data_IF_209415853147
#
_entry.id   IF_209415853147
#
_cell.length_a   1.000
_cell.length_b   1.000
_cell.length_c   1.000
_cell.angle_alpha   90.00
_cell.angle_beta   90.00
_cell.angle_gamma   90.00
#
_symmetry.space_group_name_H-M   'P 1'
#
loop_
_entity.id
_entity.type
_entity.pdbx_description
1 polymer ?
#
# COMPACT_ATOMS: atom_id res chain seq x y z
N UNK A 1 7.29 -23.41 1.34
CA UNK A 1 7.27 -21.94 2.17
C UNK A 1 5.90 -21.43 2.60
N UNK A 2 5.97 -20.90 3.84
CA UNK A 2 5.02 -20.12 4.57
C UNK A 2 4.63 -19.00 3.71
N UNK A 3 3.70 -17.97 3.35
CA UNK A 3 2.87 -16.60 3.13
C UNK A 3 2.52 -16.21 3.99
N UNK A 4 2.53 -15.01 4.53
CA UNK A 4 2.02 -13.95 5.44
C UNK A 4 1.51 -13.34 4.43
N UNK A 5 0.26 -13.10 4.57
CA UNK A 5 0.01 -11.27 3.40
C UNK A 5 -1.06 -10.78 4.68
N UNK A 6 -0.88 -9.48 5.19
CA UNK A 6 -1.35 -8.60 5.58
C UNK A 6 -2.23 -7.69 5.34
N UNK A 7 -3.56 -7.63 5.31
CA UNK A 7 -4.35 -6.50 4.47
C UNK A 7 -4.47 -5.54 5.75
N UNK A 8 -4.35 -4.34 5.51
CA UNK A 8 -3.90 -3.00 5.80
C UNK A 8 -5.18 -2.05 5.64
N UNK A 9 -5.53 -1.51 7.29
CA UNK A 9 -6.49 -0.40 6.89
C UNK A 9 -6.16 0.59 5.73
N UNK A 10 -7.02 0.80 4.85
CA UNK A 10 -7.01 2.23 3.66
C UNK A 10 -6.79 3.08 4.50
N UNK A 11 -5.99 4.31 4.30
CA UNK A 11 -6.59 5.17 4.45
C UNK A 11 -7.62 6.17 3.63
N UNK A 12 -8.89 6.55 4.37
CA UNK A 12 -9.53 7.00 3.50
C UNK A 12 -10.47 8.28 4.70
N UNK A 13 -11.36 8.87 4.21
CA UNK A 13 -11.81 9.75 5.05
C UNK A 13 -11.88 9.27 6.46
N UNK A 14 -12.57 8.57 6.74
CA UNK A 14 -13.03 7.59 7.75
C UNK A 14 -12.02 7.71 8.75
N UNK A 15 -10.54 7.43 8.69
CA UNK A 15 -9.66 7.67 9.68
C UNK A 15 -8.16 8.37 9.61
N UNK A 16 -8.19 9.26 10.60
CA UNK A 16 -6.86 10.41 10.37
C UNK A 16 -5.84 9.59 9.97
N UNK A 17 -4.74 9.83 8.68
CA UNK A 17 -3.31 9.31 8.52
C UNK A 17 -2.92 8.56 9.51
N UNK A 18 -2.94 9.86 10.74
CA UNK A 18 -1.34 9.14 11.81
C UNK A 18 -1.86 8.24 12.97
N UNK A 19 -3.14 7.72 12.69
CA UNK A 19 -3.58 6.43 13.50
C UNK A 19 -3.63 5.18 12.50
N UNK A 20 -3.68 5.41 11.26
CA UNK A 20 -3.63 3.92 9.86
C UNK A 20 -2.18 3.51 10.27
N UNK A 21 -0.89 4.73 10.22
CA UNK A 21 0.29 4.51 10.40
C UNK A 21 0.61 3.87 11.44
N UNK A 22 -0.37 4.87 13.18
CA UNK A 22 0.37 4.22 14.09
C UNK A 22 -0.23 2.44 14.45
N UNK A 23 -1.59 1.83 13.90
CA UNK A 23 -2.16 0.75 13.47
C UNK A 23 -0.97 -0.20 12.80
N UNK A 24 -0.69 0.39 11.73
CA UNK A 24 0.79 -0.45 10.97
C UNK A 24 2.44 -0.53 11.50
N UNK A 25 2.50 0.58 12.34
CA UNK A 25 3.55 0.50 12.74
C UNK A 25 3.98 -0.65 14.25
N UNK A 26 2.20 -0.52 14.66
CA UNK A 26 2.22 -1.43 15.96
C UNK A 26 2.33 -2.59 15.52
N UNK A 27 1.90 -3.12 14.36
CA UNK A 27 1.76 -4.37 14.13
C UNK A 27 3.58 -4.76 13.63
N UNK A 28 3.83 -4.15 12.92
CA UNK A 28 5.45 -4.40 12.36
C UNK A 28 5.93 -4.51 13.97
N UNK A 29 5.93 -3.83 14.60
CA UNK A 29 6.65 -4.02 15.85
C UNK A 29 6.14 -5.04 16.68
N UNK A 30 4.63 -6.10 16.94
CA UNK A 30 4.62 -7.03 17.20
C UNK A 30 5.73 -8.32 16.37
N UNK A 31 5.39 -7.86 15.32
CA UNK A 31 5.71 -9.06 14.93
C UNK A 31 7.37 -9.34 14.47
N UNK A 32 7.75 -7.94 14.50
CA UNK A 32 9.79 -7.90 14.85
C UNK A 32 9.98 -8.46 15.77
N UNK A 33 8.83 -8.14 17.04
CA UNK A 33 9.59 -9.08 18.58
C UNK A 33 9.50 -10.47 18.26
N UNK A 34 8.76 -11.12 17.09
CA UNK A 34 8.58 -12.62 17.16
C UNK A 34 10.12 -12.85 16.04
N UNK A 35 10.42 -12.37 15.99
CA UNK A 35 11.35 -12.43 14.31
C UNK A 35 11.06 -12.50 13.14
N UNK A 36 9.77 -12.38 12.94
CA UNK A 36 9.80 -12.33 11.91
C UNK A 36 9.51 -10.53 10.81
N UNK A 37 10.02 -10.44 9.75
CA UNK A 37 10.59 -9.80 9.10
C UNK A 37 9.96 -9.24 8.02
N UNK A 38 9.55 -8.22 7.37
CA UNK A 38 8.57 -7.69 6.19
C UNK A 38 9.63 -8.00 4.93
N UNK A 39 9.00 -8.38 3.89
CA UNK A 39 9.99 -8.43 2.57
C UNK A 39 9.56 -8.00 1.96
N UNK A 40 8.31 -7.57 1.77
CA UNK A 40 7.85 -6.79 0.77
C UNK A 40 6.83 -6.01 0.95
N UNK A 41 6.46 -4.70 0.37
CA UNK A 41 5.37 -4.14 0.69
C UNK A 41 4.29 -3.87 -0.96
N UNK A 42 2.99 -4.38 -0.94
CA UNK A 42 2.44 -3.83 -2.08
C UNK A 42 1.31 -2.76 -1.98
N UNK A 43 1.50 -1.71 -2.88
CA UNK A 43 0.83 -1.06 -3.44
C UNK A 43 -0.25 -1.10 -4.20
N UNK A 44 -1.37 -1.01 -3.81
CA UNK A 44 -2.81 -1.24 -5.05
C UNK A 44 -3.31 0.13 -5.37
N UNK A 45 -3.38 0.27 -6.81
CA UNK A 45 -4.47 1.71 -7.59
C UNK A 45 -4.78 0.90 -8.69
N UNK A 46 -6.52 1.70 -8.27
CA UNK A 46 -7.44 1.14 -9.27
C UNK A 46 -6.48 1.85 -11.14
N UNK A 47 -6.80 0.69 -11.82
CA UNK A 47 -5.95 1.30 -13.14
C UNK A 47 -6.94 2.48 -13.84
N UNK A 48 -8.12 1.96 -13.20
CA UNK A 48 -8.82 3.20 -14.16
C UNK A 48 -8.98 4.38 -13.68
N UNK A 49 -8.00 4.70 -12.73
CA UNK A 49 -8.06 6.61 -12.02
C UNK A 49 -7.15 6.38 -13.03
N UNK A 50 -7.18 7.79 -13.76
CA UNK A 50 -6.25 8.39 -14.84
C UNK A 50 -5.94 9.66 -14.40
N UNK A 51 -5.71 9.81 -12.89
CA UNK A 51 -5.44 10.99 -12.37
C UNK A 51 -5.27 10.75 -10.59
N UNK A 52 -4.12 10.76 -10.19
CA UNK A 52 -4.23 11.23 -9.14
C UNK A 52 -4.36 11.60 -8.20
N UNK A 53 -5.80 11.78 -7.67
CA UNK A 53 -6.02 12.21 -6.87
C UNK A 53 -5.95 12.70 -5.60
N UNK A 54 -6.55 14.29 -4.89
CA UNK A 54 -6.02 14.93 -4.09
C UNK A 54 -5.59 13.82 -3.14
N UNK A 55 -6.59 12.88 -2.59
CA UNK A 55 -6.43 11.17 -1.81
C UNK A 55 -5.98 10.39 -2.20
N UNK A 56 -5.80 10.17 -3.31
CA UNK A 56 -4.85 9.06 -3.77
C UNK A 56 -3.48 9.58 -3.29
N UNK A 57 -3.06 10.84 -3.85
CA UNK A 57 -1.72 11.19 -3.66
C UNK A 57 -1.32 11.44 -2.07
N UNK A 58 -2.57 11.83 -1.43
CA UNK A 58 -2.06 11.95 0.65
C UNK A 58 -1.64 10.65 0.55
N UNK A 59 -2.39 8.97 0.14
CA UNK A 59 -2.28 7.65 0.18
C UNK A 59 -0.85 7.69 0.03
N UNK A 60 -0.66 7.98 -0.80
CA UNK A 60 0.60 7.14 -1.53
C UNK A 60 1.53 7.98 -1.04
N UNK A 61 1.37 9.27 -0.43
CA UNK A 61 2.43 10.23 0.06
C UNK A 61 2.71 9.17 1.67
N UNK A 62 1.94 8.95 2.55
CA UNK A 62 1.80 8.51 3.64
C UNK A 62 2.49 7.08 3.74
N UNK A 63 2.01 6.35 2.47
CA UNK A 63 2.85 4.98 2.15
C UNK A 63 4.22 4.91 1.78
N UNK A 64 4.52 6.24 1.28
CA UNK A 64 6.15 6.44 1.42
C UNK A 64 6.83 6.81 2.62
N UNK A 65 5.85 7.76 3.45
CA UNK A 65 6.35 7.75 4.40
C UNK A 65 6.81 6.93 5.80
N UNK A 66 5.73 5.29 5.20
CA UNK A 66 5.59 4.73 6.37
C UNK A 66 6.44 3.51 5.95
N UNK A 67 6.92 3.36 4.36
CA UNK A 67 8.06 2.55 4.01
C UNK A 67 9.62 2.95 4.12
N UNK A 68 9.64 4.16 4.02
CA UNK A 68 10.93 4.95 4.39
C UNK A 68 11.84 4.99 2.96
N UNK A 69 12.45 5.87 2.62
CA UNK A 69 13.05 5.96 0.94
C UNK A 69 13.93 5.11 0.96
N UNK A 70 14.80 3.93 1.93
CA UNK A 70 15.76 3.22 1.38
C UNK A 70 15.29 1.82 1.38
N UNK A 71 13.93 1.81 1.26
CA UNK A 71 13.34 0.39 1.44
C UNK A 71 12.18 0.27 0.21
N UNK A 72 12.26 1.62 -0.78
CA UNK A 72 11.81 1.69 -1.78
C UNK A 72 12.16 -0.18 -3.40
N UNK A 73 12.94 -0.46 -2.92
CA UNK A 73 13.62 -1.77 -3.50
C UNK A 73 12.64 -2.99 -3.17
N UNK A 74 11.68 -2.65 -2.37
CA UNK A 74 11.06 -3.67 -1.52
C UNK A 74 9.68 -3.44 -1.79
N UNK A 75 9.59 -2.29 -2.38
CA UNK A 75 7.54 -2.02 -3.08
C UNK A 75 7.73 -2.71 -4.38
N UNK A 76 6.17 -3.30 -4.47
CA UNK A 76 5.69 -3.37 -5.61
C UNK A 76 4.78 -2.64 -5.67
N UNK A 77 4.24 -1.95 -7.41
CA UNK A 77 3.20 -1.44 -7.58
C UNK A 77 2.26 -2.12 -8.28
N UNK A 78 0.64 -2.59 -7.61
CA UNK A 78 0.02 -3.42 -8.20
C UNK A 78 -1.33 -2.68 -8.91
N UNK A 79 -1.45 -3.04 -9.77
CA UNK A 79 -2.51 -2.22 -10.57
C UNK A 79 -4.34 -3.00 -10.25
N UNK A 80 -4.98 -2.38 -9.89
CA UNK A 80 -6.28 -3.17 -9.76
C UNK A 80 -7.37 -2.74 -11.02
N UNK A 81 -8.52 -3.69 -10.36
CA UNK A 81 -10.22 -3.22 -11.13
C UNK A 81 -10.05 -3.41 -13.16
N UNK A 82 -8.85 -4.29 -13.49
CA UNK A 82 -8.77 -4.71 -14.83
C UNK A 82 -9.99 -4.73 -15.66
N UNK A 83 -11.32 -5.17 -14.76
CA UNK A 83 -12.56 -5.28 -15.16
C UNK A 83 -12.92 -3.76 -16.16
N UNK A 84 -12.20 -2.76 -15.60
CA UNK A 84 -13.30 -1.70 -15.63
C UNK A 84 -12.16 -0.87 -16.54
N UNK A 85 -11.70 -1.41 -17.13
CA UNK A 85 -10.74 -0.98 -19.09
C UNK A 85 -11.21 -1.76 -20.19
N UNK A 86 -10.82 -0.89 -21.20
CA UNK A 86 -10.44 -1.88 -22.13
C UNK A 86 -9.27 -2.22 -22.26
N UNK A 87 -9.17 -3.73 -22.81
CA UNK A 87 -7.68 -4.74 -23.32
C UNK A 87 -6.75 -3.10 -23.49
N UNK A 88 -7.26 -2.33 -24.80
CA UNK A 88 -6.29 -1.90 -25.46
C UNK A 88 -5.85 -0.82 -24.42
N UNK A 89 -6.69 0.01 -23.74
CA UNK A 89 -6.23 0.57 -22.17
C UNK A 89 -5.20 -0.24 -21.25
N UNK A 90 -5.84 -1.28 -21.09
CA UNK A 90 -4.86 -1.82 -20.24
C UNK A 90 -3.18 -2.55 -20.75
N UNK A 91 -3.23 -2.18 -22.19
CA UNK A 91 -2.09 -2.84 -22.65
C UNK A 91 -0.90 -1.82 -22.70
N UNK A 92 -1.32 -0.14 -23.10
CA UNK A 92 -0.74 0.80 -22.76
C UNK A 92 0.11 1.10 -21.32
#
# INVERSE_FOLDING_TARGET
>A
RDILLVDTPGCNDWLPDFQVLGEIARWLTAIYAKNIKLDDMLYFHPISEHTMRETTLRNFNMFKEACGKDNFKHVVFVTTMWDKVSEEVGWE
#
